data_IF_577222987006
#
_entry.id   IF_577222987006
#
_cell.length_a   1.000
_cell.length_b   1.000
_cell.length_c   1.000
_cell.angle_alpha   90.00
_cell.angle_beta   90.00
_cell.angle_gamma   90.00
#
_symmetry.space_group_name_H-M   'P 1'
#
loop_
_entity.id
_entity.type
_entity.pdbx_description
1 polymer ?
#
# COMPACT_ATOMS: atom_id res chain seq x y z
N UNK A 1 -57.31 -18.03 -63.61
CA UNK A 1 -56.21 -18.60 -64.33
C UNK A 1 -55.10 -17.26 -64.29
N UNK A 2 -53.93 -17.54 -63.44
CA UNK A 2 -52.67 -16.72 -63.52
C UNK A 2 -53.01 -15.44 -64.44
N UNK A 3 -51.98 -14.73 -63.42
CA UNK A 3 -51.12 -13.75 -63.94
C UNK A 3 -49.23 -14.47 -63.99
N UNK A 4 -48.63 -14.68 -64.77
CA UNK A 4 -46.81 -13.84 -64.52
C UNK A 4 -46.68 -12.92 -65.16
N UNK A 5 -45.07 -12.41 -64.88
CA UNK A 5 -44.57 -12.94 -64.38
C UNK A 5 -43.46 -12.15 -63.64
N UNK A 6 -42.89 -13.04 -62.06
CA UNK A 6 -41.61 -13.74 -61.49
C UNK A 6 -40.78 -12.12 -62.13
N UNK A 7 -40.02 -11.41 -60.69
CA UNK A 7 -39.29 -10.72 -60.85
C UNK A 7 -37.97 -11.83 -59.59
N UNK A 8 -37.13 -12.06 -59.39
CA UNK A 8 -36.08 -12.88 -59.00
C UNK A 8 -36.21 -12.37 -57.45
N UNK A 9 -36.36 -12.79 -56.47
CA UNK A 9 -35.71 -12.43 -55.02
C UNK A 9 -34.66 -13.59 -54.76
N UNK A 10 -33.23 -13.02 -54.92
CA UNK A 10 -32.27 -13.59 -54.60
C UNK A 10 -32.38 -14.46 -53.36
N UNK A 11 -32.34 -15.54 -52.96
CA UNK A 11 -32.09 -16.18 -52.10
C UNK A 11 -30.39 -16.28 -51.85
N UNK A 12 -30.08 -15.07 -50.06
CA UNK A 12 -28.92 -15.16 -49.36
C UNK A 12 -29.07 -16.60 -49.35
N UNK A 13 -28.27 -17.47 -49.44
CA UNK A 13 -27.57 -18.85 -48.29
C UNK A 13 -27.12 -18.25 -47.25
N UNK A 14 -27.60 -18.61 -45.63
CA UNK A 14 -26.51 -18.27 -44.77
C UNK A 14 -25.54 -18.92 -44.54
N UNK A 15 -24.57 -17.41 -44.18
CA UNK A 15 -23.13 -17.61 -44.31
C UNK A 15 -22.95 -18.86 -42.89
N UNK A 16 -21.53 -19.92 -43.03
CA UNK A 16 -21.35 -20.64 -42.05
C UNK A 16 -21.29 -19.90 -40.78
N UNK A 17 -20.82 -18.73 -40.41
CA UNK A 17 -20.84 -17.82 -39.37
C UNK A 17 -21.75 -17.85 -38.89
N UNK A 18 -23.37 -18.18 -39.00
CA UNK A 18 -24.51 -17.74 -38.38
C UNK A 18 -24.94 -19.21 -37.49
N UNK A 19 -24.06 -20.22 -37.76
CA UNK A 19 -24.39 -20.77 -37.29
C UNK A 19 -23.45 -21.83 -35.45
N UNK A 20 -22.97 -20.37 -34.65
CA UNK A 20 -22.36 -20.77 -33.86
C UNK A 20 -22.85 -20.35 -32.50
N UNK A 21 -23.57 -21.10 -31.82
CA UNK A 21 -24.38 -21.17 -30.77
C UNK A 21 -23.56 -19.91 -29.95
N UNK A 22 -23.90 -18.66 -29.50
CA UNK A 22 -24.36 -17.45 -29.10
C UNK A 22 -24.83 -18.48 -27.53
N UNK A 23 -23.34 -18.73 -26.71
CA UNK A 23 -23.16 -18.80 -25.48
C UNK A 23 -23.45 -17.74 -24.94
N UNK A 24 -24.60 -17.72 -24.19
CA UNK A 24 -25.63 -16.14 -23.44
C UNK A 24 -24.18 -16.10 -22.44
N UNK A 25 -24.22 -14.48 -22.52
CA UNK A 25 -23.07 -13.60 -22.04
C UNK A 25 -23.14 -13.18 -20.53
N UNK A 26 -23.97 -14.43 -19.89
CA UNK A 26 -24.05 -14.18 -18.82
C UNK A 26 -23.01 -14.34 -17.28
N UNK A 27 -22.24 -15.72 -18.04
CA UNK A 27 -20.69 -15.40 -17.48
C UNK A 27 -19.71 -14.29 -17.34
N UNK A 28 -19.67 -13.85 -18.28
CA UNK A 28 -18.78 -12.67 -19.15
C UNK A 28 -19.09 -11.15 -17.98
N UNK A 29 -20.74 -11.22 -17.80
CA UNK A 29 -21.33 -9.73 -17.12
C UNK A 29 -20.96 -10.34 -15.79
N UNK A 30 -20.44 -11.16 -15.24
CA UNK A 30 -20.41 -11.28 -13.56
C UNK A 30 -18.70 -11.00 -13.06
N UNK A 31 -17.59 -11.08 -14.61
CA UNK A 31 -16.47 -11.21 -13.86
C UNK A 31 -15.57 -9.84 -14.18
N UNK A 32 -16.35 -8.82 -14.70
CA UNK A 32 -15.70 -7.23 -14.95
C UNK A 32 -15.88 -6.62 -14.19
N UNK A 33 -15.24 -5.46 -13.91
CA UNK A 33 -15.47 -4.11 -12.70
C UNK A 33 -16.69 -3.10 -12.46
N UNK A 34 -17.06 -3.72 -12.04
CA UNK A 34 -19.01 -2.45 -11.55
C UNK A 34 -18.98 -1.86 -10.62
N UNK A 35 -18.19 -0.80 -10.58
CA UNK A 35 -18.13 -0.21 -9.10
C UNK A 35 -20.13 0.09 -8.65
N UNK A 36 -20.26 0.07 -7.64
CA UNK A 36 -21.32 0.50 -6.81
C UNK A 36 -21.56 2.61 -7.37
N UNK A 37 -22.89 2.71 -7.13
CA UNK A 37 -22.95 4.01 -7.61
C UNK A 37 -22.15 4.96 -6.36
N UNK A 38 -22.21 4.25 -4.76
CA UNK A 38 -21.21 5.05 -4.23
C UNK A 38 -20.07 5.25 -4.67
N UNK A 39 -19.20 4.19 -4.95
CA UNK A 39 -18.34 4.16 -5.29
C UNK A 39 -17.61 4.79 -6.74
N UNK A 40 -18.96 5.22 -7.43
CA UNK A 40 -18.38 5.68 -8.94
C UNK A 40 -18.94 7.32 -8.04
N UNK A 41 -19.53 7.75 -7.44
CA UNK A 41 -19.95 9.08 -6.97
C UNK A 41 -18.31 9.72 -6.16
N UNK A 42 -17.83 9.01 -5.62
CA UNK A 42 -16.29 8.91 -4.52
C UNK A 42 -15.29 8.83 -5.80
N UNK A 43 -15.29 8.20 -6.30
CA UNK A 43 -14.41 7.70 -7.77
C UNK A 43 -14.06 9.56 -8.62
N UNK A 44 -15.31 9.66 -9.16
CA UNK A 44 -15.37 10.73 -10.04
C UNK A 44 -14.53 12.27 -8.68
N UNK A 45 -15.50 12.08 -7.28
CA UNK A 45 -14.53 13.31 -6.19
C UNK A 45 -13.38 13.08 -6.61
N UNK A 46 -12.56 12.15 -6.31
CA UNK A 46 -10.72 12.24 -6.18
C UNK A 46 -9.98 12.23 -7.71
N UNK A 47 -10.87 11.42 -8.81
CA UNK A 47 -9.88 11.32 -9.65
C UNK A 47 -9.41 12.65 -11.10
N UNK A 48 -8.21 12.31 -11.16
CA UNK A 48 -8.01 13.21 -12.81
C UNK A 48 -9.35 13.13 -13.44
N UNK A 49 -9.13 14.62 -14.17
CA UNK A 49 -9.62 14.82 -15.42
C UNK A 49 -9.96 14.03 -16.29
N UNK A 50 -8.97 13.41 -16.15
CA UNK A 50 -8.77 12.49 -17.88
C UNK A 50 -9.23 11.27 -17.62
N UNK A 51 -9.95 10.83 -16.06
CA UNK A 51 -10.38 9.74 -15.79
C UNK A 51 -11.70 9.60 -15.33
N UNK A 52 -12.38 10.91 -15.08
CA UNK A 52 -13.62 11.30 -14.34
C UNK A 52 -14.96 10.87 -15.40
N UNK A 53 -15.76 9.84 -15.04
CA UNK A 53 -17.03 9.59 -15.71
C UNK A 53 -16.79 8.40 -16.71
N UNK A 54 -15.34 8.11 -16.77
CA UNK A 54 -15.10 6.92 -17.67
C UNK A 54 -15.91 5.49 -16.67
N UNK A 55 -16.31 4.86 -17.88
CA UNK A 55 -16.82 2.88 -17.67
C UNK A 55 -15.54 2.39 -16.77
N UNK A 56 -15.72 2.10 -15.07
CA UNK A 56 -15.21 1.15 -14.47
C UNK A 56 -14.02 -0.21 -15.42
N UNK A 57 -14.92 -0.63 -16.42
CA UNK A 57 -13.94 -1.81 -16.61
C UNK A 57 -12.38 -0.91 -17.76
N UNK A 58 -12.89 0.44 -18.37
CA UNK A 58 -12.10 0.54 -19.09
C UNK A 58 -11.47 1.89 -18.31
N UNK A 59 -11.63 2.05 -17.29
CA UNK A 59 -10.59 2.60 -16.17
C UNK A 59 -9.40 1.61 -15.82
N UNK A 60 -10.18 0.65 -15.48
CA UNK A 60 -9.07 -0.67 -15.05
C UNK A 60 -8.12 -0.69 -15.60
N UNK A 61 -8.41 -1.23 -16.63
CA UNK A 61 -7.57 -1.20 -17.97
C UNK A 61 -6.55 -0.10 -18.40
N UNK A 62 -6.78 1.10 -18.48
CA UNK A 62 -5.46 2.13 -18.07
C UNK A 62 -4.88 2.20 -16.90
N UNK A 63 -5.29 1.12 -15.72
CA UNK A 63 -5.04 0.70 -14.95
C UNK A 63 -3.96 0.19 -14.57
N UNK A 64 -4.16 -0.90 -15.30
CA UNK A 64 -3.49 -2.34 -15.74
C UNK A 64 -2.40 -1.93 -16.75
N UNK A 65 -2.28 -0.90 -17.81
CA UNK A 65 -1.83 -0.52 -18.78
C UNK A 65 -0.54 0.81 -18.40
N UNK A 66 -0.95 1.10 -17.64
CA UNK A 66 -0.22 2.24 -17.07
C UNK A 66 1.13 2.31 -16.43
N UNK A 67 2.20 3.06 -17.25
CA UNK A 67 3.20 2.90 -16.62
C UNK A 67 3.23 3.36 -15.66
N UNK A 68 2.93 4.34 -14.44
CA UNK A 68 2.39 4.94 -13.45
C UNK A 68 2.03 3.43 -12.27
N UNK A 69 1.60 2.69 -12.89
CA UNK A 69 0.77 1.31 -11.97
C UNK A 69 2.21 0.40 -12.04
N UNK A 70 3.34 0.83 -10.96
CA UNK A 70 4.46 0.20 -10.71
C UNK A 70 4.53 -0.68 -9.25
N UNK A 71 3.13 -1.43 -8.90
CA UNK A 71 3.13 -2.66 -8.34
C UNK A 71 1.62 -3.61 -8.77
N UNK A 72 1.62 -5.11 -8.65
CA UNK A 72 0.48 -5.19 -9.06
C UNK A 72 -0.66 -5.34 -9.41
N UNK A 73 -1.62 -4.46 -10.35
CA UNK A 73 -2.82 -4.24 -9.98
C UNK A 73 -3.43 -5.78 -10.00
N UNK A 74 -3.73 -6.19 -9.01
CA UNK A 74 -4.43 -7.40 -8.60
C UNK A 74 -5.37 -6.93 -8.22
N UNK A 75 -6.97 -7.58 -8.58
CA UNK A 75 -8.33 -7.76 -9.37
C UNK A 75 -8.95 -6.72 -7.55
N UNK A 76 -8.61 -7.10 -6.53
CA UNK A 76 -8.54 -7.24 -5.26
C UNK A 76 -7.99 -6.07 -4.53
N UNK A 77 -6.89 -5.37 -5.07
CA UNK A 77 -5.71 -3.92 -4.75
C UNK A 77 -6.89 -3.10 -5.59
N UNK A 78 -6.88 -3.37 -6.95
CA UNK A 78 -7.57 -1.54 -8.14
C UNK A 78 -9.00 -1.74 -7.03
N UNK A 79 -9.84 -2.70 -7.46
CA UNK A 79 -11.16 -2.31 -6.83
C UNK A 79 -11.22 -1.65 -5.70
N UNK A 80 -10.78 -1.90 -4.64
CA UNK A 80 -10.70 -0.78 -3.48
C UNK A 80 -9.44 0.39 -3.76
N UNK A 81 -8.59 0.28 -4.89
CA UNK A 81 -8.14 1.85 -4.89
C UNK A 81 -8.86 2.25 -5.57
N UNK A 82 -9.77 2.43 -6.39
CA UNK A 82 -10.94 3.04 -7.39
C UNK A 82 -11.69 3.82 -6.27
N UNK A 83 -12.28 3.68 -5.26
CA UNK A 83 -12.24 4.87 -4.12
C UNK A 83 -11.80 5.03 -2.96
N UNK A 84 -10.60 4.67 -2.87
CA UNK A 84 -9.55 4.37 -1.38
C UNK A 84 -9.51 4.14 -0.16
N UNK A 85 -10.85 2.62 -0.84
CA UNK A 85 -11.07 1.72 0.71
C UNK A 85 -9.78 1.00 1.46
N UNK A 86 -8.91 2.10 1.75
CA UNK A 86 -8.33 1.79 3.16
C UNK A 86 -8.84 1.37 4.47
N UNK A 87 -8.36 0.75 5.35
CA UNK A 87 -9.10 0.58 6.67
C UNK A 87 -10.05 -0.29 6.64
N UNK A 88 -11.64 0.02 6.44
CA UNK A 88 -12.36 -0.70 6.79
C UNK A 88 -12.79 -1.68 5.44
N UNK A 89 -11.99 -1.72 4.37
CA UNK A 89 -11.71 -3.17 3.13
C UNK A 89 -10.95 -3.55 3.23
N UNK A 90 -9.96 -3.63 4.65
CA UNK A 90 -8.26 -4.26 4.74
C UNK A 90 -7.33 -3.94 3.61
N UNK A 91 -7.70 -2.99 3.17
CA UNK A 91 -6.34 -2.35 1.95
C UNK A 91 -5.69 -1.82 3.11
N UNK A 92 -4.63 -1.93 2.87
CA UNK A 92 -3.03 -1.95 3.08
C UNK A 92 -2.15 -1.07 2.82
N UNK A 93 -0.71 0.04 3.08
CA UNK A 93 -0.17 0.49 2.51
C UNK A 93 1.11 -0.92 1.65
N UNK A 94 1.10 -1.72 2.48
CA UNK A 94 1.81 -2.99 2.43
C UNK A 94 1.66 -4.02 1.21
N UNK A 95 0.29 -3.45 0.24
CA UNK A 95 -0.75 -4.22 -0.33
C UNK A 95 0.44 -3.59 -1.93
N UNK A 96 1.06 -2.28 -1.22
CA UNK A 96 1.92 -1.73 -2.44
C UNK A 96 3.23 -2.00 -2.97
N UNK A 97 4.09 -3.30 -3.14
CA UNK A 97 5.37 -3.24 -3.03
C UNK A 97 5.68 -2.92 -4.63
N UNK A 98 6.81 -2.46 -4.62
CA UNK A 98 7.30 -2.21 -6.09
C UNK A 98 7.05 -3.05 -6.80
N UNK A 99 6.62 -3.86 -8.12
CA UNK A 99 6.44 -4.20 -9.29
C UNK A 99 7.55 -4.54 -10.23
N UNK A 100 8.45 -5.52 -9.44
CA UNK A 100 9.90 -5.53 -10.35
C UNK A 100 9.01 -6.70 -11.89
N UNK A 101 9.79 -6.56 -13.05
CA UNK A 101 9.98 -7.54 -14.23
C UNK A 101 9.93 -9.25 -13.45
N UNK A 102 11.30 -9.41 -12.81
CA UNK A 102 11.15 -10.90 -12.66
C UNK A 102 10.38 -11.24 -11.78
N UNK A 103 9.73 -10.28 -10.84
CA UNK A 103 8.60 -11.16 -10.35
C UNK A 103 7.28 -11.18 -11.27
N UNK A 104 7.43 -11.21 -13.07
CA UNK A 104 6.26 -11.13 -13.51
C UNK A 104 6.52 -12.93 -13.97
N UNK A 105 7.75 -13.38 -14.17
CA UNK A 105 8.47 -14.70 -14.02
C UNK A 105 7.91 -15.62 -13.42
N UNK A 106 8.19 -15.47 -11.75
CA UNK A 106 7.42 -16.36 -11.00
C UNK A 106 6.08 -16.58 -10.93
N UNK A 107 5.43 -15.36 -10.96
CA UNK A 107 3.77 -15.65 -11.29
C UNK A 107 3.17 -16.48 -12.39
N UNK A 108 4.21 -16.55 -13.90
CA UNK A 108 3.93 -17.25 -14.60
C UNK A 108 3.66 -19.01 -14.22
N UNK A 109 4.59 -19.20 -13.45
CA UNK A 109 5.10 -20.45 -12.60
C UNK A 109 3.50 -20.92 -11.31
N UNK A 110 3.07 -20.08 -10.77
CA UNK A 110 2.29 -20.31 -9.54
C UNK A 110 1.00 -19.38 -10.09
N UNK A 111 -0.01 -20.64 -9.92
CA UNK A 111 -1.22 -20.69 -10.75
C UNK A 111 -2.08 -19.08 -10.11
N UNK A 112 -1.72 -18.70 -11.36
CA UNK A 112 -1.96 -17.03 -11.60
C UNK A 112 -3.86 -16.77 -11.39
N UNK A 113 -3.63 -15.81 -10.13
CA UNK A 113 -4.99 -15.34 -10.42
C UNK A 113 -5.53 -14.41 -11.80
N UNK A 114 -7.06 -14.87 -12.07
CA UNK A 114 -6.96 -14.34 -13.29
C UNK A 114 -7.24 -12.42 -13.31
N UNK A 115 -6.45 -12.12 -13.30
CA UNK A 115 -6.74 -10.55 -13.46
C UNK A 115 -7.18 -9.96 -13.74
N UNK A 116 -8.18 -10.20 -14.27
CA UNK A 116 -9.46 -9.64 -15.15
C UNK A 116 -11.12 -9.97 -14.36
N UNK A 117 -10.92 -10.36 -13.43
CA UNK A 117 -11.63 -11.64 -12.24
C UNK A 117 -12.01 -10.13 -11.30
N UNK A 118 -12.80 -9.42 -11.12
CA UNK A 118 -13.05 -8.74 -9.91
C UNK A 118 -14.26 -8.78 -9.08
N UNK A 119 -14.89 -10.76 -8.91
CA UNK A 119 -15.64 -11.08 -8.10
C UNK A 119 -15.19 -10.61 -6.68
N UNK A 120 -16.57 -9.94 -6.02
CA UNK A 120 -15.79 -9.97 -4.43
C UNK A 120 -15.33 -11.52 -3.64
N UNK A 121 -15.42 -12.85 -4.66
CA UNK A 121 -14.44 -13.37 -3.92
C UNK A 121 -13.35 -13.75 -3.96
N UNK A 122 -12.57 -12.92 -5.15
CA UNK A 122 -10.76 -12.87 -4.98
C UNK A 122 -10.54 -11.88 -3.68
N UNK A 123 -9.45 -12.69 -2.78
CA UNK A 123 -8.80 -11.92 -1.64
C UNK A 123 -8.09 -11.16 -1.87
N UNK A 124 -7.47 -10.53 -1.18
CA UNK A 124 -6.52 -9.62 -0.90
C UNK A 124 -5.45 -10.76 -1.10
N UNK A 125 -4.13 -10.22 -1.26
CA UNK A 125 -2.70 -11.13 -1.69
C UNK A 125 -2.53 -10.58 0.56
N UNK A 126 -1.51 -11.62 0.97
CA UNK A 126 -1.35 -11.39 2.15
C UNK A 126 -0.09 -10.43 2.59
N UNK A 127 -0.14 -9.92 3.72
CA UNK A 127 0.78 -8.89 4.28
C UNK A 127 2.09 -9.46 4.21
N UNK A 128 3.32 -9.05 4.22
CA UNK A 128 4.58 -10.00 4.11
C UNK A 128 4.66 -9.94 5.71
N UNK A 129 5.15 -11.19 6.38
CA UNK A 129 4.91 -11.94 7.39
C UNK A 129 6.06 -10.66 8.28
N UNK A 130 7.02 -9.87 7.69
CA UNK A 130 8.48 -9.35 8.48
C UNK A 130 8.65 -7.97 7.09
N UNK A 131 8.16 -7.51 7.08
CA UNK A 131 8.12 -6.39 6.52
C UNK A 131 9.47 -5.46 7.07
N UNK A 132 10.58 -4.91 6.20
CA UNK A 132 11.02 -3.71 6.68
C UNK A 132 10.71 -2.53 6.18
N UNK A 133 11.24 -1.44 7.17
CA UNK A 133 10.93 -0.03 6.65
C UNK A 133 10.87 0.65 5.31
N UNK A 134 12.06 -0.18 5.16
CA UNK A 134 11.99 0.24 3.02
C UNK A 134 11.11 -0.21 2.35
N UNK A 135 10.41 -1.70 2.73
CA UNK A 135 9.06 -1.29 2.10
C UNK A 135 7.76 -0.81 2.07
N UNK A 136 7.86 0.25 3.74
CA UNK A 136 6.73 0.77 3.58
C UNK A 136 6.94 1.83 3.07
N UNK A 137 8.24 2.53 3.02
CA UNK A 137 8.96 3.82 2.14
C UNK A 137 8.73 3.97 0.49
N UNK A 138 8.55 2.69 -0.12
CA UNK A 138 8.59 2.21 -1.56
C UNK A 138 7.42 2.09 -1.26
N UNK A 139 6.50 1.27 -0.59
CA UNK A 139 5.01 1.40 -0.86
C UNK A 139 4.08 2.81 -0.99
N UNK A 140 4.54 3.21 -0.31
CA UNK A 140 4.33 5.16 -0.30
C UNK A 140 4.74 5.63 -1.73
N UNK A 141 5.85 5.40 -1.39
CA UNK A 141 6.59 6.15 -3.37
C UNK A 141 5.97 5.68 -4.35
N UNK A 142 5.38 4.14 -4.40
CA UNK A 142 4.46 4.02 -5.29
C UNK A 142 3.30 4.36 -5.67
N UNK A 143 2.84 4.20 -4.29
CA UNK A 143 1.09 5.02 -4.29
C UNK A 143 1.05 6.31 -4.72
N UNK A 144 2.06 7.57 -4.22
CA UNK A 144 2.04 8.50 -4.80
C UNK A 144 2.58 9.01 -6.27
N UNK A 145 3.30 7.90 -6.88
CA UNK A 145 3.36 7.33 -8.48
C UNK A 145 2.11 7.33 -8.93
N UNK A 146 1.23 6.49 -8.63
CA UNK A 146 0.14 6.27 -9.33
C UNK A 146 -0.33 7.41 -8.97
N UNK A 147 -0.87 7.76 -7.99
CA UNK A 147 -1.89 8.87 -7.70
C UNK A 147 -1.35 10.59 -8.64
N UNK A 148 -0.34 10.25 -8.88
CA UNK A 148 0.26 11.62 -9.56
C UNK A 148 -0.29 11.71 -11.18
N UNK A 149 -0.88 10.51 -11.57
CA UNK A 149 -1.62 9.54 -12.75
C UNK A 149 -2.96 10.35 -12.56
N UNK A 150 -3.36 9.10 -11.59
CA UNK A 150 -5.36 8.91 -12.04
C UNK A 150 -5.92 10.10 -10.84
N UNK A 151 -5.19 10.37 -9.89
CA UNK A 151 -5.95 11.64 -9.03
C UNK A 151 -5.76 13.38 -9.10
N UNK A 152 -6.95 13.46 -8.82
CA UNK A 152 -6.49 15.36 -8.83
C UNK A 152 -5.83 15.84 -7.95
N UNK A 153 -5.43 16.89 -7.97
CA UNK A 153 -4.46 17.58 -7.72
C UNK A 153 -4.87 17.46 -5.62
N UNK A 154 -6.21 17.94 -5.35
CA UNK A 154 -5.76 17.72 -3.84
C UNK A 154 -6.09 16.94 -3.40
N UNK A 155 -6.14 14.93 -3.89
CA UNK A 155 -5.86 13.76 -3.58
C UNK A 155 -4.71 13.56 -3.40
N UNK A 156 -3.79 13.73 -4.54
CA UNK A 156 -2.31 14.15 -4.88
C UNK A 156 -2.10 14.14 -3.48
N UNK A 157 -1.73 15.47 -3.25
CA UNK A 157 -1.56 15.83 -2.32
C UNK A 157 -1.05 15.26 -0.78
N UNK A 158 -2.26 14.59 -0.86
CA UNK A 158 -2.00 13.60 0.12
C UNK A 158 -1.14 12.80 0.47
N UNK A 159 -1.38 11.78 -0.50
CA UNK A 159 0.13 10.62 -1.18
C UNK A 159 0.95 11.34 -1.16
N UNK A 160 1.36 12.52 -1.58
CA UNK A 160 2.43 13.42 -1.39
C UNK A 160 3.25 13.56 -0.24
N UNK A 161 2.08 14.43 0.43
CA UNK A 161 2.66 14.31 2.17
C UNK A 161 2.62 13.25 3.01
N UNK A 162 1.96 12.12 2.67
CA UNK A 162 2.02 10.57 3.48
C UNK A 162 3.66 10.05 2.97
N UNK A 163 3.90 9.98 1.72
CA UNK A 163 5.41 9.37 1.01
C UNK A 163 6.70 10.55 1.61
N UNK A 164 6.58 11.71 1.71
CA UNK A 164 7.81 12.86 2.00
C UNK A 164 7.16 12.44 4.05
N UNK A 165 6.47 12.34 4.74
CA UNK A 165 6.28 11.93 5.98
C UNK A 165 6.92 10.67 6.33
N UNK A 166 6.73 9.57 5.62
CA UNK A 166 7.65 8.45 5.68
C UNK A 166 8.64 8.42 5.49
N UNK A 167 9.78 9.10 4.36
CA UNK A 167 10.85 9.30 4.38
C UNK A 167 11.52 9.85 5.56
N UNK A 168 10.81 11.15 5.99
CA UNK A 168 11.36 11.26 7.52
C UNK A 168 11.17 10.64 8.24
N UNK A 169 10.59 9.90 8.55
CA UNK A 169 10.76 8.80 9.55
C UNK A 169 11.86 7.79 9.92
N UNK A 170 12.34 7.66 8.13
CA UNK A 170 13.61 7.02 8.03
C UNK A 170 15.15 7.85 9.25
N UNK A 171 14.56 9.17 9.54
CA UNK A 171 15.98 9.55 11.10
C UNK A 171 15.26 8.63 12.40
N UNK A 172 14.27 8.25 12.31
CA UNK A 172 13.90 7.57 13.83
C UNK A 172 14.32 5.67 13.54
N UNK A 173 14.77 5.05 12.25
CA UNK A 173 15.92 4.06 12.04
C UNK A 173 16.38 3.75 13.69
N UNK A 174 16.34 2.43 13.78
CA UNK A 174 16.04 1.22 13.29
C UNK A 174 14.79 0.94 13.69
N UNK A 175 13.55 0.39 12.81
CA UNK A 175 12.37 0.22 13.05
C UNK A 175 12.26 -1.44 13.27
N UNK A 176 11.51 -2.00 13.88
CA UNK A 176 10.91 -3.13 13.84
C UNK A 176 10.00 -3.76 12.80
N UNK A 177 9.88 -4.78 12.79
CA UNK A 177 8.73 -5.57 11.23
C UNK A 177 7.46 -5.19 12.05
N UNK A 178 7.44 -5.34 13.80
CA UNK A 178 6.04 -4.73 14.16
C UNK A 178 5.86 -3.84 14.03
N UNK A 179 6.40 -2.82 14.35
CA UNK A 179 6.25 -1.15 14.14
C UNK A 179 6.30 -0.61 12.55
N UNK A 180 6.60 -1.08 11.85
CA UNK A 180 6.32 -0.94 10.69
C UNK A 180 5.20 -1.67 10.18
N UNK A 181 4.37 -2.76 10.75
CA UNK A 181 3.25 -3.04 10.20
C UNK A 181 2.21 -2.01 11.06
N UNK A 182 2.60 -1.09 12.26
CA UNK A 182 1.69 0.03 12.85
C UNK A 182 1.98 0.62 12.24
N UNK A 183 3.05 1.36 11.31
CA UNK A 183 3.06 2.49 10.80
C UNK A 183 2.22 2.78 9.59
N UNK A 184 2.54 1.28 8.57
CA UNK A 184 1.31 0.46 8.00
C UNK A 184 0.04 0.97 7.96
N UNK A 185 -0.24 0.54 9.28
CA UNK A 185 -2.17 0.29 9.68
C UNK A 185 -2.16 2.01 10.08
N UNK A 186 -1.38 2.93 10.20
CA UNK A 186 -1.63 4.31 11.08
C UNK A 186 -1.65 5.07 9.01
N UNK A 187 -0.76 4.96 8.77
CA UNK A 187 -0.91 5.46 7.14
C UNK A 187 -2.47 4.64 6.52
N UNK A 188 -2.53 3.67 6.20
CA UNK A 188 -3.53 3.15 6.12
C UNK A 188 -4.52 4.16 6.57
N UNK A 189 -5.21 3.85 8.33
CA UNK A 189 -6.23 5.06 8.50
C UNK A 189 -6.26 6.44 7.97
N UNK A 190 -5.43 6.50 7.85
CA UNK A 190 -5.39 8.19 7.70
C UNK A 190 -5.86 8.70 5.90
N UNK A 191 -5.39 7.20 5.14
CA UNK A 191 -5.99 7.67 3.78
C UNK A 191 -6.77 7.28 3.81
N UNK A 192 -7.91 6.29 4.49
CA UNK A 192 -9.05 6.08 4.47
C UNK A 192 -9.72 6.59 5.12
N UNK A 193 -9.63 7.78 6.30
CA UNK A 193 -10.04 9.31 6.71
C UNK A 193 -10.44 9.95 5.83
N UNK A 194 -9.41 10.16 4.99
CA UNK A 194 -9.66 11.21 3.80
C UNK A 194 -10.86 10.85 2.58
N UNK A 195 -10.87 9.32 2.32
CA UNK A 195 -11.88 9.47 2.30
C UNK A 195 -13.17 9.66 2.53
N UNK A 196 -13.66 9.56 4.24
CA UNK A 196 -14.93 9.60 4.66
C UNK A 196 -14.99 11.43 4.36
N UNK A 197 -13.89 11.56 4.67
CA UNK A 197 -13.70 13.51 4.73
C UNK A 197 -14.24 13.84 2.78
N UNK A 198 -14.31 13.23 1.46
CA UNK A 198 -14.37 13.42 0.74
C UNK A 198 -16.08 13.03 0.66
N UNK A 199 -16.64 11.94 1.19
CA UNK A 199 -17.71 11.39 0.74
C UNK A 199 -19.02 12.86 1.85
N UNK A 200 -18.34 13.39 2.79
CA UNK A 200 -18.98 14.32 3.51
C UNK A 200 -18.98 15.57 2.86
N UNK A 201 -17.93 16.03 1.94
CA UNK A 201 -17.91 17.26 1.26
C UNK A 201 -18.75 16.95 0.41
N UNK A 202 -19.23 15.92 -0.26
CA UNK A 202 -20.10 15.56 -1.20
C UNK A 202 -21.05 15.98 -0.71
N UNK A 203 -21.64 15.38 0.46
CA UNK A 203 -23.08 15.34 1.13
C UNK A 203 -23.31 16.51 1.38
N UNK A 204 -22.44 17.39 2.46
CA UNK A 204 -22.66 18.56 3.03
C UNK A 204 -22.22 20.44 1.84
N UNK A 205 -21.85 19.71 0.96
CA UNK A 205 -21.55 20.87 -0.05
C UNK A 205 -20.45 21.78 0.69
N UNK A 206 -19.61 21.85 1.67
CA UNK A 206 -18.37 22.12 2.25
C UNK A 206 -17.19 21.33 1.84
N UNK A 207 -15.71 22.32 1.78
CA UNK A 207 -14.53 21.44 1.54
C UNK A 207 -14.06 21.15 3.17
N UNK A 208 -14.07 20.39 3.66
CA UNK A 208 -13.46 19.66 5.08
C UNK A 208 -12.60 18.85 4.43
N UNK A 209 -11.62 18.36 3.37
CA UNK A 209 -10.94 17.66 2.76
C UNK A 209 -9.97 18.52 2.90
N UNK A 210 -9.59 19.71 3.12
CA UNK A 210 -8.32 20.75 3.33
C UNK A 210 -8.22 21.15 4.84
N UNK A 211 -9.27 21.28 5.38
CA UNK A 211 -9.24 21.26 6.89
C UNK A 211 -8.60 20.19 7.74
N UNK A 212 -8.99 18.80 7.15
CA UNK A 212 -8.91 17.57 7.75
C UNK A 212 -7.19 17.15 7.48
N UNK A 213 -7.10 17.67 6.00
CA UNK A 213 -5.58 17.58 5.71
C UNK A 213 -4.53 18.43 6.30
N UNK A 214 -4.60 19.59 6.69
CA UNK A 214 -4.22 20.82 7.73
C UNK A 214 -4.11 20.11 9.28
N UNK A 215 -5.37 19.56 9.86
CA UNK A 215 -5.44 19.01 10.77
C UNK A 215 -4.96 17.30 10.80
N UNK A 216 -4.61 16.81 10.41
CA UNK A 216 -3.16 15.62 10.36
C UNK A 216 -2.51 15.77 10.31
N UNK A 217 -1.88 16.79 9.15
CA UNK A 217 -0.19 17.15 9.18
C UNK A 217 -0.16 17.95 10.22
N UNK A 218 -1.39 18.86 11.49
CA UNK A 218 -0.66 19.26 12.12
C UNK A 218 -1.11 19.10 13.90
N UNK A 219 -1.96 17.93 14.29
CA UNK A 219 -2.34 17.40 15.46
C UNK A 219 -1.28 16.44 15.38
N UNK A 220 -1.76 15.38 14.66
CA UNK A 220 -1.52 14.15 15.10
C UNK A 220 -0.25 13.69 14.73
N UNK A 221 0.84 14.11 13.53
CA UNK A 221 2.45 14.40 13.05
C UNK A 221 2.76 15.47 14.25
N UNK A 222 2.19 16.23 15.31
CA UNK A 222 2.49 17.41 16.59
C UNK A 222 2.97 16.10 17.86
N UNK A 223 4.02 15.01 17.21
CA UNK A 223 5.07 14.99 18.61
C UNK A 223 4.20 13.78 19.42
N UNK A 224 3.10 13.74 19.05
CA UNK A 224 2.31 13.13 20.04
C UNK A 224 2.40 11.51 19.78
N UNK A 225 1.93 11.11 18.67
CA UNK A 225 2.04 9.57 18.29
C UNK A 225 3.46 8.75 17.97
N UNK A 226 4.16 9.90 17.59
CA UNK A 226 5.53 9.54 17.49
C UNK A 226 6.41 9.62 19.00
N UNK A 227 6.06 10.38 19.71
CA UNK A 227 6.56 10.66 21.20
C UNK A 227 5.88 9.53 21.91
N UNK A 228 4.72 9.36 21.90
CA UNK A 228 4.21 8.08 22.84
C UNK A 228 4.54 6.80 22.44
N UNK A 229 4.70 6.53 20.96
CA UNK A 229 5.53 5.37 20.46
C UNK A 229 6.79 5.11 21.37
N UNK A 230 7.65 6.53 20.99
CA UNK A 230 8.96 6.77 22.23
C UNK A 230 8.93 6.46 22.91
N UNK A 231 7.99 6.82 24.34
CA UNK A 231 7.14 6.67 25.65
C UNK A 231 7.13 4.99 25.65
N UNK A 232 6.76 4.25 24.71
CA UNK A 232 6.00 2.81 25.03
C UNK A 232 7.61 2.18 23.99
N UNK A 233 8.42 2.81 23.76
CA UNK A 233 9.63 1.93 23.87
C UNK A 233 10.34 2.24 24.70
N UNK A 234 10.88 0.98 25.32
CA UNK A 234 12.08 1.06 26.08
C UNK A 234 13.12 2.10 25.82
N UNK A 235 13.19 2.99 27.36
CA UNK A 235 14.32 3.96 26.72
C UNK A 235 15.84 2.83 26.81
N UNK A 236 15.97 3.16 25.84
CA UNK A 236 17.61 2.46 25.71
C UNK A 236 18.52 3.58 26.02
N UNK A 237 19.41 3.39 26.67
CA UNK A 237 20.29 4.25 27.17
C UNK A 237 21.26 4.77 26.15
N UNK A 238 21.67 5.85 25.95
CA UNK A 238 22.17 7.24 24.90
C UNK A 238 23.89 7.46 25.77
N UNK A 239 24.61 7.00 25.39
CA UNK A 239 25.78 7.78 25.42
C UNK A 239 26.79 8.83 25.03
N UNK A 240 26.73 10.03 24.89
CA UNK A 240 26.75 10.99 24.30
C UNK A 240 26.18 11.38 22.48
N UNK A 241 24.81 11.07 23.15
CA UNK A 241 23.70 11.30 21.67
C UNK A 241 24.05 9.98 21.11
N UNK A 242 24.91 8.97 21.08
CA UNK A 242 24.68 7.68 20.03
C UNK A 242 23.98 6.42 20.92
N UNK A 243 23.30 5.61 20.24
CA UNK A 243 22.37 4.90 21.38
C UNK A 243 23.42 3.36 21.05
N UNK A 244 23.11 2.85 21.82
CA UNK A 244 24.42 1.14 22.10
C UNK A 244 23.87 0.32 20.88
N UNK A 245 25.05 -0.20 20.29
CA UNK A 245 25.25 -1.15 19.58
C UNK A 245 24.67 -2.68 20.00
N UNK A 246 23.14 -3.14 19.12
CA UNK A 246 22.78 -4.64 19.67
C UNK A 246 24.06 -5.23 19.50
N UNK A 247 25.16 -5.19 17.75
CA UNK A 247 25.71 -6.49 18.41
C UNK A 247 26.98 -6.70 18.93
N UNK A 248 27.42 -4.95 19.48
CA UNK A 248 28.78 -5.30 20.52
C UNK A 248 27.80 -5.55 22.00
N UNK A 249 26.61 -5.52 22.56
CA UNK A 249 25.80 -5.87 23.59
C UNK A 249 25.60 -7.41 22.99
N UNK A 250 26.22 -8.27 22.07
CA UNK A 250 25.43 -9.30 22.23
C UNK A 250 26.54 -10.40 21.98
N UNK A 251 26.54 -12.08 21.68
CA UNK A 251 28.04 -12.62 22.02
C UNK A 251 28.44 -12.89 20.54
N UNK A 252 27.70 -12.93 19.16
CA UNK A 252 28.56 -12.37 18.10
C UNK A 252 29.58 -11.11 17.98
N UNK A 253 29.24 -9.88 18.84
CA UNK A 253 30.15 -8.86 18.71
C UNK A 253 29.93 -8.24 17.83
N UNK A 254 30.07 -6.89 17.49
CA UNK A 254 30.78 -5.66 16.40
C UNK A 254 32.07 -5.87 16.12
N UNK A 255 31.85 -5.63 14.83
CA UNK A 255 33.05 -5.99 13.53
C UNK A 255 34.19 -4.30 13.58
N UNK A 256 33.52 -3.63 14.10
CA UNK A 256 34.54 -2.12 14.51
C UNK A 256 35.40 -2.44 15.35
N UNK A 257 36.59 -2.17 14.97
CA UNK A 257 38.04 -1.84 16.35
C UNK A 257 38.34 -0.75 17.28
N UNK A 258 36.80 0.06 16.94
CA UNK A 258 36.79 1.45 18.20
C UNK A 258 36.31 0.35 19.28
N UNK A 259 36.83 0.99 20.57
CA UNK A 259 36.16 0.15 21.47
C UNK A 259 35.03 1.28 22.08
N UNK A 260 34.74 2.48 21.34
CA UNK A 260 33.83 3.15 21.81
C UNK A 260 32.57 3.36 20.37
N UNK A 261 32.90 3.69 19.61
CA UNK A 261 32.07 3.43 18.24
C UNK A 261 31.76 2.08 17.46
N UNK A 262 31.04 2.38 16.66
CA UNK A 262 30.00 1.53 15.72
C UNK A 262 30.86 1.72 14.27
N UNK A 263 30.70 1.21 13.54
CA UNK A 263 30.76 1.55 12.16
C UNK A 263 29.59 2.28 11.56
N UNK A 264 28.09 2.24 12.29
CA UNK A 264 27.23 3.21 12.09
C UNK A 264 27.81 4.63 12.79
N UNK A 265 27.45 5.19 13.00
CA UNK A 265 27.89 6.73 13.27
C UNK A 265 26.98 7.25 14.35
N UNK A 266 25.63 6.81 14.28
CA UNK A 266 24.51 6.54 15.13
C UNK A 266 24.66 5.64 16.27
N UNK A 267 25.73 4.57 16.41
CA UNK A 267 25.38 3.72 17.24
C UNK A 267 27.10 3.87 17.71
N UNK A 268 27.18 3.03 19.10
CA UNK A 268 28.47 3.33 20.37
C UNK A 268 28.53 1.70 20.81
N UNK A 269 29.30 2.26 21.38
CA UNK A 269 29.90 0.59 22.30
C UNK A 269 30.37 1.43 24.19
N UNK A 270 29.17 0.58 24.27
CA UNK A 270 28.59 1.17 26.18
C UNK A 270 28.40 0.19 26.85
N UNK A 271 28.84 -0.14 28.24
CA UNK A 271 27.87 -1.06 29.02
C UNK A 271 26.74 -0.20 29.50
N UNK A 272 25.86 -0.75 29.12
CA UNK A 272 24.55 -0.30 29.97
C UNK A 272 23.98 -0.49 30.89
N UNK A 273 23.62 0.30 31.97
CA UNK A 273 23.37 -0.03 33.52
C UNK A 273 22.29 -1.20 33.58
N UNK A 274 21.58 -0.96 32.72
CA UNK A 274 20.31 -2.07 32.85
C UNK A 274 19.48 -2.34 30.73
N UNK A 275 19.81 -3.95 30.80
CA UNK A 275 18.88 -4.03 29.66
C UNK A 275 17.65 -4.73 29.60
N UNK A 276 17.04 -3.85 28.80
CA UNK A 276 15.71 -4.27 29.25
C UNK A 276 15.50 -5.73 28.45
N UNK A 277 14.71 -6.31 29.20
CA UNK A 277 13.60 -7.29 29.05
C UNK A 277 13.47 -8.08 26.85
N UNK A 278 12.84 -6.99 26.52
CA UNK A 278 12.86 -6.81 25.21
C UNK A 278 14.08 -7.04 24.33
N UNK A 279 14.53 -5.96 24.73
CA UNK A 279 16.06 -6.17 23.82
C UNK A 279 16.75 -6.92 23.92
N UNK A 280 16.83 -7.78 25.22
CA UNK A 280 17.62 -8.95 25.68
C UNK A 280 17.10 -9.94 24.60
N UNK A 281 16.00 -10.47 24.81
CA UNK A 281 15.06 -11.27 23.60
C UNK A 281 15.35 -11.03 22.94
N UNK A 282 15.21 -9.86 22.09
CA UNK A 282 15.41 -9.52 20.35
C UNK A 282 16.74 -10.18 20.27
N UNK A 283 18.29 -9.50 21.21
CA UNK A 283 19.55 -10.30 21.19
C UNK A 283 20.02 -11.51 20.98
N UNK A 284 19.01 -12.24 21.99
CA UNK A 284 19.32 -13.43 21.53
C UNK A 284 18.53 -14.45 20.40
N UNK A 285 17.59 -13.94 20.45
CA UNK A 285 16.95 -14.48 19.06
C UNK A 285 17.60 -14.17 17.65
N UNK A 286 18.22 -12.77 17.53
CA UNK A 286 19.09 -12.16 16.33
C UNK A 286 20.49 -12.36 16.21
N UNK A 287 20.79 -12.29 17.41
CA UNK A 287 22.77 -12.31 17.72
C UNK A 287 22.99 -13.39 18.45
N UNK A 288 22.34 -14.28 18.80
CA UNK A 288 22.73 -15.71 18.85
C UNK A 288 23.32 -15.74 20.80
N UNK A 289 22.66 -14.82 21.30
CA UNK A 289 22.81 -14.14 22.80
C UNK A 289 23.23 -12.90 23.52
N UNK A 290 23.01 -12.67 24.61
CA UNK A 290 23.21 -11.26 24.94
C UNK A 290 24.51 -11.61 25.85
N UNK A 291 25.70 -10.63 25.61
CA UNK A 291 27.20 -10.64 26.24
C UNK A 291 26.46 -10.54 27.53
N UNK A 292 27.61 -11.03 28.56
CA UNK A 292 27.82 -10.68 29.86
C UNK A 292 28.67 -9.21 30.28
N UNK A 293 27.40 -8.05 30.48
CA UNK A 293 28.33 -6.72 31.52
C UNK A 293 28.70 -7.04 32.81
N UNK A 294 29.90 -6.30 32.89
CA UNK A 294 30.43 -6.55 34.37
C UNK A 294 29.29 -5.54 35.19
N UNK A 295 29.31 -6.25 36.49
CA UNK A 295 28.28 -4.94 37.69
C UNK A 295 29.03 -4.55 38.15
N UNK A 296 29.03 -2.95 38.31
CA UNK A 296 29.06 -1.89 38.99
C UNK A 296 28.89 -2.26 40.43
N UNK A 297 29.56 -2.49 41.40
CA UNK A 297 29.80 -2.20 42.84
C UNK A 297 29.31 -0.89 43.08
#
# INVERSE_FOLDING_TARGET
MNPPPISQAVRLSPSPSDLIPVNEPSDRRQQNFRPSRAQQEVHDAISAPAYIGKDGDVYMDHVRTSTATKFLAHPAIASRLFDIEFSACDLSILHFPRFALDSQLDRSKAKAVNMRNFSSKVALPELPDKPMFSDLTEALSVLYTFAKEFFNEETRDIFAAAKDFGEQLEDFAPWSSSEVHILAFWFSNIIGAYRLAVVEDMRSGYSTRHSETTLWLGKELSVGTVRNLRKSRPKFQRKTDRQLCLRYASVQGCSSKSKDRCLQSFLAHFEPAELPEAVAAYIRDTYGGVRTFAKQE
#
